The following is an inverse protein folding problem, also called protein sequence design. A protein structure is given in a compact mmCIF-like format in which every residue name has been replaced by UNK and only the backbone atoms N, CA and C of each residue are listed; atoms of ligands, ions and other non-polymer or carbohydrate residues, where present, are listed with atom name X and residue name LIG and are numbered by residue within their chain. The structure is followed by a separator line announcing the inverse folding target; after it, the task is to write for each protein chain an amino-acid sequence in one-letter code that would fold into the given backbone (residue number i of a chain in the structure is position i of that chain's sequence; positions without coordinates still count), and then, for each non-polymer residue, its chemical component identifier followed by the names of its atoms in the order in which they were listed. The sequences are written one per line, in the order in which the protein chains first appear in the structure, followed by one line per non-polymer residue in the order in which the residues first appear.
data_IF_179515429672
#
_entry.id   IF_179515429672
#
_cell.length_a   1.000
_cell.length_b   1.000
_cell.length_c   1.000
_cell.angle_alpha   90.00
_cell.angle_beta   90.00
_cell.angle_gamma   90.00
#
_symmetry.space_group_name_H-M   'P 1'
#
loop_
_entity.id
_entity.type
_entity.pdbx_description
1 polymer ?
#
# COMPACT_ATOMS: atom_id res chain seq x y z
N UNK A 1 -15.71 11.71 -20.10
CA UNK A 1 -15.98 12.44 -18.37
C UNK A 1 -15.24 13.61 -18.40
N UNK A 2 -16.20 14.49 -18.36
CA UNK A 2 -15.10 16.02 -17.91
C UNK A 2 -15.05 16.10 -16.40
N UNK A 3 -13.46 16.60 -16.54
CA UNK A 3 -13.16 16.83 -15.06
C UNK A 3 -12.59 18.20 -14.64
N UNK A 4 -11.96 18.74 -13.81
CA UNK A 4 -11.31 19.92 -13.41
C UNK A 4 -9.93 19.26 -12.48
N UNK A 5 -8.41 19.41 -12.76
CA UNK A 5 -7.77 19.21 -11.91
C UNK A 5 -7.41 20.13 -10.49
N UNK A 6 -7.46 19.81 -9.66
CA UNK A 6 -7.26 20.46 -8.29
C UNK A 6 -5.90 20.62 -7.83
N UNK A 7 -5.34 20.27 -6.74
CA UNK A 7 -4.27 20.65 -5.42
C UNK A 7 -3.42 18.69 -5.84
N UNK A 8 -2.21 19.40 -6.49
CA UNK A 8 -1.33 18.15 -6.23
C UNK A 8 -1.10 17.45 -4.96
N UNK A 9 -1.51 16.07 -4.49
CA UNK A 9 -1.40 15.70 -3.89
C UNK A 9 -0.31 14.65 -3.41
N UNK A 10 0.66 13.99 -4.32
CA UNK A 10 2.00 13.91 -4.13
C UNK A 10 2.42 13.59 -6.10
N UNK A 11 3.80 13.18 -5.85
CA UNK A 11 4.71 13.00 -6.89
C UNK A 11 5.44 12.42 -7.25
N UNK A 12 6.08 11.41 -7.84
CA UNK A 12 7.51 10.61 -7.68
C UNK A 12 7.84 10.57 -9.13
N UNK A 13 8.59 9.66 -9.60
CA UNK A 13 8.71 8.80 -10.77
C UNK A 13 8.27 8.48 -11.68
N UNK A 14 6.78 7.92 -11.29
CA UNK A 14 6.16 7.18 -12.19
C UNK A 14 5.45 8.28 -12.20
N UNK A 15 5.38 9.78 -12.55
CA UNK A 15 4.57 10.96 -12.63
C UNK A 15 3.84 11.61 -11.33
N UNK A 16 2.60 12.04 -11.19
CA UNK A 16 1.76 13.13 -10.16
C UNK A 16 0.53 12.73 -9.93
N UNK A 17 0.13 12.75 -8.84
CA UNK A 17 -1.55 12.59 -8.31
C UNK A 17 -1.89 13.84 -7.85
N UNK A 18 -3.35 14.28 -8.25
CA UNK A 18 -3.93 15.04 -8.34
C UNK A 18 -5.55 15.09 -7.70
N UNK A 19 -5.99 15.60 -7.04
CA UNK A 19 -7.49 15.90 -6.97
C UNK A 19 -7.89 16.39 -7.82
N UNK A 20 -9.45 15.85 -7.95
CA UNK A 20 -10.00 16.56 -9.04
C UNK A 20 -12.03 16.33 -8.97
N UNK A 21 -12.80 17.13 -9.49
CA UNK A 21 -13.66 18.05 -9.51
C UNK A 21 -14.16 17.31 -10.75
N UNK A 22 -15.42 16.10 -10.58
CA UNK A 22 -16.12 15.91 -11.78
C UNK A 22 -17.02 16.94 -12.14
N UNK A 23 -17.70 16.95 -13.64
CA UNK A 23 -18.56 18.22 -14.33
C UNK A 23 -19.62 16.62 -14.61
N UNK A 24 -21.46 17.52 -14.20
CA UNK A 24 -22.28 16.57 -14.50
C UNK A 24 -22.60 17.07 -15.92
N UNK A 25 -22.22 16.58 -16.51
CA UNK A 25 -22.31 17.51 -18.10
C UNK A 25 -23.55 16.11 -18.70
N UNK A 26 -24.84 16.13 -19.84
CA UNK A 26 -26.02 15.32 -19.31
C UNK A 26 -26.20 13.89 -19.95
N UNK A 27 -24.48 13.44 -19.91
CA UNK A 27 -24.33 11.93 -19.83
C UNK A 27 -23.67 11.32 -18.51
N UNK A 28 -24.23 11.88 -16.96
CA UNK A 28 -24.08 11.03 -16.04
C UNK A 28 -23.98 9.65 -15.67
N UNK A 29 -22.34 8.92 -15.72
CA UNK A 29 -22.27 7.65 -14.99
C UNK A 29 -22.53 8.08 -13.45
N UNK A 30 -23.57 7.37 -12.97
CA UNK A 30 -23.97 7.75 -11.39
C UNK A 30 -22.97 6.83 -10.71
N UNK A 31 -22.07 6.13 -10.88
CA UNK A 31 -20.94 5.82 -10.13
C UNK A 31 -19.76 6.55 -9.72
N UNK A 32 -19.28 7.31 -10.44
CA UNK A 32 -18.30 8.32 -10.62
C UNK A 32 -18.47 9.34 -9.37
N UNK A 33 -17.76 9.77 -8.66
CA UNK A 33 -18.14 10.16 -7.18
C UNK A 33 -17.79 11.99 -7.45
N UNK A 34 -18.13 12.76 -7.11
CA UNK A 34 -18.08 14.06 -7.60
C UNK A 34 -16.22 14.73 -7.32
N UNK A 35 -15.62 13.94 -7.11
CA UNK A 35 -14.32 14.10 -6.20
C UNK A 35 -13.40 12.75 -6.14
N UNK A 36 -12.49 12.90 -7.00
CA UNK A 36 -11.53 11.88 -7.46
C UNK A 36 -10.41 12.34 -7.69
N UNK A 37 -9.55 11.02 -7.19
CA UNK A 37 -8.06 11.32 -7.77
C UNK A 37 -7.56 11.02 -8.95
N UNK A 38 -6.42 11.99 -9.73
CA UNK A 38 -6.25 11.17 -10.94
C UNK A 38 -4.85 11.58 -10.85
N UNK A 39 -4.14 10.33 -11.35
CA UNK A 39 -3.24 9.83 -11.18
C UNK A 39 -2.37 9.94 -12.63
N UNK A 40 -1.34 11.05 -13.26
CA UNK A 40 -1.07 11.32 -14.59
C UNK A 40 0.36 10.52 -14.70
N UNK A 41 0.99 11.08 -15.97
CA UNK A 41 2.22 10.74 -15.78
C UNK A 41 2.49 11.43 -17.70
N UNK A 42 3.45 11.41 -18.36
CA UNK A 42 3.52 12.14 -19.73
C UNK A 42 2.78 10.67 -20.43
N UNK A 43 2.55 11.00 -21.55
CA UNK A 43 2.10 9.95 -22.81
C UNK A 43 3.18 9.52 -23.25
N UNK A 44 4.20 9.74 -23.33
CA UNK A 44 5.48 8.70 -23.75
C UNK A 44 5.70 7.64 -22.32
N UNK A 45 5.62 8.04 -21.26
CA UNK A 45 5.82 7.04 -20.17
C UNK A 45 4.78 6.45 -19.97
N UNK A 46 3.51 6.22 -20.89
CA UNK A 46 2.54 5.85 -20.28
C UNK A 46 1.87 3.84 -19.54
N UNK A 47 2.97 3.52 -20.73
CA UNK A 47 3.27 1.85 -20.31
C UNK A 47 2.75 1.37 -19.01
N UNK A 48 3.52 1.80 -18.11
CA UNK A 48 3.58 1.70 -16.71
C UNK A 48 2.34 2.06 -16.00
N UNK A 49 1.34 2.73 -16.02
CA UNK A 49 0.00 3.34 -15.29
C UNK A 49 -0.76 3.04 -16.71
N UNK A 50 -0.80 2.17 -17.67
CA UNK A 50 -1.67 1.74 -18.53
C UNK A 50 -1.91 0.01 -17.62
N UNK A 51 -0.70 0.08 -17.41
CA UNK A 51 -0.87 -1.30 -16.94
C UNK A 51 -1.28 -1.59 -15.45
N UNK A 52 -1.33 -0.20 -14.46
CA UNK A 52 -1.45 0.14 -13.46
C UNK A 52 -3.15 -0.15 -13.41
N UNK A 53 -4.03 0.58 -14.84
CA UNK A 53 -5.62 1.10 -14.73
C UNK A 53 -5.91 -0.66 -14.52
N UNK A 54 -5.03 -1.51 -15.78
CA UNK A 54 -5.77 -2.57 -16.27
C UNK A 54 -6.11 -3.72 -15.28
N UNK A 55 -4.60 -3.73 -14.40
CA UNK A 55 -4.65 -4.47 -13.08
C UNK A 55 -5.78 -4.00 -11.82
N UNK A 56 -5.74 -3.13 -11.88
CA UNK A 56 -6.62 -2.21 -10.84
C UNK A 56 -8.15 -2.64 -11.54
N UNK A 57 -8.74 -2.95 -12.61
CA UNK A 57 -9.69 -3.06 -13.51
C UNK A 57 -9.90 -4.02 -13.46
N UNK A 58 -9.17 -5.37 -13.37
CA UNK A 58 -8.99 -6.74 -13.23
C UNK A 58 -9.44 -7.10 -11.79
N UNK A 59 -9.06 -6.62 -10.96
CA UNK A 59 -9.33 -6.40 -9.45
C UNK A 59 -10.75 -5.86 -8.71
N UNK A 60 -11.30 -4.86 -9.62
CA UNK A 60 -12.65 -4.56 -9.07
C UNK A 60 -13.34 -4.60 -8.05
N UNK A 61 -13.59 -5.85 -8.25
CA UNK A 61 -14.45 -7.19 -7.36
C UNK A 61 -13.87 -6.96 -5.83
N UNK A 62 -12.81 -6.58 -5.38
CA UNK A 62 -12.54 -6.40 -4.48
C UNK A 62 -12.79 -5.20 -3.84
N UNK A 63 -13.37 -5.17 -2.53
CA UNK A 63 -13.38 -3.96 -1.65
C UNK A 63 -12.11 -3.13 -1.41
N UNK A 64 -11.10 -4.01 -0.79
CA UNK A 64 -10.47 -3.10 -0.05
C UNK A 64 -9.10 -2.86 -1.39
N UNK A 65 -9.30 -2.84 -2.29
CA UNK A 65 -8.44 -2.22 -3.85
C UNK A 65 -9.20 -1.11 -3.86
N UNK A 66 -8.34 -0.02 -4.35
CA UNK A 66 -8.69 1.12 -4.98
C UNK A 66 -8.98 1.30 -6.20
N UNK A 67 -10.58 1.64 -6.02
CA UNK A 67 -11.47 1.33 -7.27
C UNK A 67 -10.65 2.45 -8.45
N UNK A 68 -10.73 2.30 -9.73
CA UNK A 68 -10.18 2.42 -11.04
C UNK A 68 -11.76 2.76 -11.66
N UNK A 69 -11.99 4.45 -12.12
CA UNK A 69 -12.74 4.53 -13.09
C UNK A 69 -12.92 4.57 -14.51
N UNK A 70 -11.49 4.83 -14.57
CA UNK A 70 -10.95 4.61 -16.15
C UNK A 70 -9.93 5.74 -16.23
N UNK A 71 -10.11 6.08 -17.85
CA UNK A 71 -8.29 6.44 -18.24
C UNK A 71 -8.99 7.83 -18.99
N UNK A 72 -8.28 8.64 -19.06
CA UNK A 72 -7.83 9.99 -20.20
C UNK A 72 -6.78 10.30 -20.55
N UNK A 73 -6.75 10.88 -22.04
CA UNK A 73 -5.57 11.92 -22.25
C UNK A 73 -6.37 13.03 -22.30
N UNK A 74 -5.29 14.14 -22.00
CA UNK A 74 -5.79 15.45 -22.05
C UNK A 74 -4.58 16.55 -22.07
N UNK A 75 -3.97 17.32 -22.69
CA UNK A 75 -3.20 18.49 -23.57
C UNK A 75 -3.31 19.69 -22.57
N UNK A 76 -2.40 19.44 -21.43
CA UNK A 76 -2.03 20.28 -20.15
C UNK A 76 -1.10 21.45 -20.05
N UNK A 77 -1.01 22.47 -20.56
CA UNK A 77 0.06 23.19 -20.86
C UNK A 77 1.48 22.86 -21.94
N UNK A 78 0.65 22.66 -23.09
CA UNK A 78 1.60 21.81 -24.10
C UNK A 78 1.73 20.66 -24.04
N UNK A 79 2.10 19.65 -23.13
CA UNK A 79 2.07 18.48 -22.26
C UNK A 79 0.45 17.13 -22.88
N UNK A 80 1.05 16.46 -23.24
CA UNK A 80 0.37 15.49 -23.45
C UNK A 80 0.19 14.79 -22.58
N UNK A 81 -0.26 14.21 -21.50
CA UNK A 81 -0.67 13.94 -20.18
C UNK A 81 -1.64 12.41 -20.54
N UNK A 82 -1.15 11.18 -19.74
CA UNK A 82 -2.09 10.35 -19.98
C UNK A 82 -2.70 10.24 -18.31
N UNK A 83 -3.80 9.95 -18.15
CA UNK A 83 -4.46 9.91 -16.67
C UNK A 83 -5.21 8.71 -16.31
N UNK A 84 -5.10 8.03 -15.65
CA UNK A 84 -6.05 7.48 -14.56
C UNK A 84 -6.88 8.03 -13.49
N UNK A 85 -8.13 7.53 -13.66
CA UNK A 85 -9.12 8.60 -12.46
C UNK A 85 -9.42 7.17 -11.15
N UNK A 86 -8.81 7.86 -10.59
CA UNK A 86 -8.85 6.73 -9.05
C UNK A 86 -9.81 7.13 -8.20
N UNK A 87 -10.29 6.42 -6.70
CA UNK A 87 -11.24 6.10 -5.84
C UNK A 87 -10.08 7.52 -5.23
N UNK A 88 -10.96 8.66 -4.53
CA UNK A 88 -10.07 9.69 -3.73
C UNK A 88 -10.06 9.19 -2.37
N UNK A 89 -9.49 9.10 -1.67
CA UNK A 89 -9.30 8.19 -0.42
C UNK A 89 -9.13 10.36 0.76
N UNK A 90 -9.80 10.25 1.28
CA UNK A 90 -9.64 11.62 2.01
C UNK A 90 -9.15 11.17 3.51
N UNK A 91 -8.77 10.16 3.83
CA UNK A 91 -7.82 9.99 4.79
C UNK A 91 -6.56 10.08 4.55
N UNK A 92 -5.95 10.01 3.39
CA UNK A 92 -4.54 9.70 2.71
C UNK A 92 -4.18 8.60 3.30
N UNK A 93 -2.82 8.66 3.65
CA UNK A 93 -2.48 6.82 3.56
C UNK A 93 -2.28 6.86 4.69
N UNK A 94 -2.42 5.84 4.51
CA UNK A 94 -1.94 4.91 6.37
C UNK A 94 -0.72 5.63 6.78
N UNK A 95 0.46 5.66 5.73
CA UNK A 95 2.02 6.44 6.50
C UNK A 95 1.62 7.50 6.91
N UNK A 96 0.61 8.38 6.43
CA UNK A 96 0.29 9.69 7.16
C UNK A 96 -0.43 9.37 8.67
N UNK A 97 -0.96 8.29 9.04
CA UNK A 97 -1.66 7.72 9.84
C UNK A 97 -1.15 7.20 11.73
N UNK A 98 -0.08 6.58 10.68
CA UNK A 98 0.99 6.18 11.84
C UNK A 98 2.11 7.07 12.28
N UNK A 99 1.51 7.51 13.56
CA UNK A 99 2.29 8.42 14.85
C UNK A 99 3.48 7.65 15.72
N UNK A 100 4.46 8.49 16.12
CA UNK A 100 5.46 7.33 16.41
C UNK A 100 5.77 6.84 17.51
N UNK A 101 4.28 6.65 18.43
CA UNK A 101 3.75 5.53 19.06
C UNK A 101 3.16 4.73 19.11
N UNK A 102 2.55 4.39 17.03
CA UNK A 102 2.44 3.59 16.74
C UNK A 102 0.83 3.62 16.48
N UNK A 103 -0.44 2.20 16.01
CA UNK A 103 -1.68 2.78 16.68
C UNK A 103 -1.84 1.73 17.25
N UNK A 104 -3.22 1.77 17.77
CA UNK A 104 -3.38 0.89 18.73
C UNK A 104 -4.36 -1.04 17.68
N UNK A 105 -3.77 -1.79 18.55
CA UNK A 105 -3.68 -3.32 17.80
C UNK A 105 -4.95 -3.68 17.17
N UNK A 106 -6.03 -3.07 17.50
CA UNK A 106 -7.42 -3.20 17.18
C UNK A 106 -7.86 -2.58 15.70
N UNK A 107 -6.80 -1.33 15.57
CA UNK A 107 -7.09 -0.46 14.42
C UNK A 107 -5.95 -1.15 13.44
N UNK A 108 -5.30 -1.30 13.66
CA UNK A 108 -4.04 -2.35 13.36
C UNK A 108 -4.41 -3.49 12.47
N UNK A 109 -5.33 -4.25 13.75
CA UNK A 109 -5.81 -5.73 13.09
C UNK A 109 -6.96 -5.18 11.45
N UNK A 110 -7.94 -3.95 12.02
CA UNK A 110 -8.37 -4.27 11.45
C UNK A 110 -7.97 -3.71 10.09
N UNK A 111 -7.15 -3.16 9.76
CA UNK A 111 -6.42 -2.59 8.40
C UNK A 111 -5.61 -3.61 8.04
N UNK A 112 -4.85 -4.47 8.83
CA UNK A 112 -4.05 -5.94 8.18
C UNK A 112 -4.83 -6.85 7.72
N UNK A 113 -6.48 -7.11 8.02
CA UNK A 113 -7.12 -7.40 7.53
C UNK A 113 -7.82 -7.14 5.75
N UNK A 114 -8.05 -6.20 5.98
CA UNK A 114 -8.14 -5.49 4.51
C UNK A 114 -7.42 -5.73 3.82
N UNK A 115 -5.84 -5.36 4.32
CA UNK A 115 -4.75 -5.69 3.47
C UNK A 115 -4.52 -7.01 3.07
N UNK A 116 -4.41 -7.93 4.17
CA UNK A 116 -4.50 -9.19 3.44
C UNK A 116 -5.98 -9.83 2.82
N UNK A 117 -6.70 -9.64 2.86
CA UNK A 117 -7.93 -9.64 1.95
C UNK A 117 -8.03 -9.12 0.51
N UNK A 118 -7.28 -8.04 0.18
CA UNK A 118 -6.64 -7.76 -1.15
C UNK A 118 -5.86 -8.54 -1.87
N UNK A 119 -4.67 -9.21 -0.50
CA UNK A 119 -3.38 -9.67 -1.42
C UNK A 119 -3.69 -11.54 -1.97
N UNK A 120 -5.11 -11.45 -0.55
CA UNK A 120 -6.01 -13.01 -1.22
C UNK A 120 -6.25 -12.95 -2.69
N UNK A 121 -7.02 -12.20 -2.94
CA UNK A 121 -7.89 -11.44 -4.07
C UNK A 121 -6.74 -11.32 -5.53
N UNK A 122 -5.46 -10.93 -5.15
CA UNK A 122 -4.23 -10.60 -5.70
C UNK A 122 -4.13 -12.09 -5.79
N UNK A 123 -3.39 -12.46 -4.93
CA UNK A 123 -2.74 -14.22 -5.22
C UNK A 123 -3.65 -15.21 -6.10
N UNK A 124 -4.95 -14.84 -6.23
CA UNK A 124 -6.27 -15.94 -6.45
C UNK A 124 -5.77 -15.73 -7.84
N UNK A 125 -5.82 -14.82 -8.56
CA UNK A 125 -5.99 -14.12 -9.77
C UNK A 125 -3.71 -14.33 -10.71
N UNK A 126 -3.39 -15.11 -9.76
CA UNK A 126 -1.90 -15.38 -10.67
C UNK A 126 -1.28 -13.73 -10.27
N UNK A 127 -1.22 -13.36 -9.14
CA UNK A 127 -0.36 -12.14 -9.59
C UNK A 127 0.73 -11.60 -8.15
N UNK A 128 1.28 -10.46 -7.98
CA UNK A 128 2.16 -10.41 -6.92
C UNK A 128 1.84 -8.79 -6.73
N UNK A 129 2.15 -8.37 -5.44
CA UNK A 129 1.99 -7.06 -5.91
C UNK A 129 3.44 -5.93 -5.60
N UNK A 130 4.29 -6.82 -5.10
CA UNK A 130 5.57 -6.14 -4.54
C UNK A 130 5.94 -5.27 -4.49
N UNK A 131 5.18 -3.71 -3.69
CA UNK A 131 5.43 -2.86 -3.13
C UNK A 131 4.37 -2.59 -1.85
N UNK A 132 3.70 -3.61 -0.93
CA UNK A 132 3.18 -3.47 -0.13
C UNK A 132 3.75 -2.77 1.13
N UNK A 133 3.47 -1.56 1.82
CA UNK A 133 3.69 -0.90 2.59
C UNK A 133 2.99 0.29 2.98
N UNK A 134 2.63 1.04 4.30
CA UNK A 134 2.09 1.85 4.58
C UNK A 134 1.53 3.38 3.61
N UNK A 135 2.67 3.34 2.67
CA UNK A 135 2.45 4.30 1.73
C UNK A 135 1.50 4.10 1.20
N UNK A 136 1.33 2.77 0.28
CA UNK A 136 0.75 2.20 -0.94
C UNK A 136 -1.00 1.53 -0.05
N UNK A 137 -1.17 2.16 1.18
CA UNK A 137 -1.88 1.84 2.07
C UNK A 137 -3.21 2.45 1.86
N UNK A 138 -3.91 2.93 1.05
CA UNK A 138 -4.98 4.04 1.11
C UNK A 138 -6.40 4.35 2.32
N UNK A 139 -6.63 5.66 2.91
CA UNK A 139 -7.76 5.50 3.83
C UNK A 139 -9.46 6.16 3.23
N UNK A 140 -10.11 5.23 2.76
CA UNK A 140 -11.18 5.43 2.59
C UNK A 140 -12.72 5.58 3.47
N UNK A 141 -12.61 6.42 4.46
CA UNK A 141 -13.35 6.34 5.53
C UNK A 141 -12.77 5.85 6.69
N UNK A 142 -13.03 4.46 7.31
CA UNK A 142 -12.46 3.63 7.81
C UNK A 142 -11.61 2.58 7.26
N UNK A 143 -11.80 1.98 6.18
CA UNK A 143 -11.48 1.03 5.40
C UNK A 143 -10.16 1.16 4.62
N UNK A 144 -9.20 0.62 4.94
CA UNK A 144 -7.80 0.57 4.58
C UNK A 144 -8.19 -0.42 2.73
N UNK A 145 -7.28 0.81 1.78
CA UNK A 145 -7.35 -0.24 -0.02
C UNK A 145 -5.64 0.31 0.05
N UNK A 146 -5.49 -0.88 -0.65
CA UNK A 146 -4.61 -1.21 -1.19
C UNK A 146 -4.21 -0.47 -2.27
N UNK A 147 -3.25 -0.16 -2.77
CA UNK A 147 -3.17 1.17 -4.17
C UNK A 147 -1.97 0.50 -4.26
N UNK A 148 -1.67 1.42 -6.01
CA UNK A 148 -0.14 1.73 -6.81
C UNK A 148 0.43 0.37 -6.77
N UNK A 149 0.04 -0.10 -8.14
CA UNK A 149 0.02 -1.61 -8.85
C UNK A 149 1.36 -1.47 -10.18
N UNK A 150 1.76 -0.57 -9.83
CA UNK A 150 3.04 -0.11 -10.43
C UNK A 150 3.96 -1.43 -10.68
N UNK A 151 4.46 -1.54 -9.68
CA UNK A 151 5.19 -2.71 -9.31
C UNK A 151 4.65 -3.98 -9.31
N UNK A 152 3.17 -4.61 -9.54
CA UNK A 152 2.51 -5.74 -9.25
C UNK A 152 3.15 -6.61 -10.79
N UNK A 153 3.25 -8.06 -10.63
CA UNK A 153 4.30 -8.75 -11.31
C UNK A 153 2.66 -9.56 -11.14
N UNK A 154 2.60 -10.79 -12.55
CA UNK A 154 2.62 -11.92 -12.56
C UNK A 154 3.27 -13.15 -12.19
N UNK A 155 2.80 -13.89 -11.09
CA UNK A 155 3.54 -15.23 -11.29
C UNK A 155 3.74 -16.32 -12.52
N UNK A 156 4.86 -16.53 -12.42
CA UNK A 156 5.62 -17.39 -13.51
C UNK A 156 5.65 -16.70 -14.55
N UNK A 157 5.63 -15.41 -14.91
CA UNK A 157 6.39 -14.19 -16.22
C UNK A 157 8.08 -14.77 -16.07
N UNK A 158 8.70 -15.03 -16.93
CA UNK A 158 9.98 -14.72 -16.32
C UNK A 158 10.47 -14.05 -16.20
N UNK A 159 11.71 -13.52 -15.56
CA UNK A 159 12.26 -12.74 -15.35
C UNK A 159 12.99 -12.49 -16.80
N UNK A 160 12.59 -11.35 -17.70
CA UNK A 160 13.38 -10.54 -18.36
C UNK A 160 14.55 -10.14 -18.25
N UNK A 161 15.76 -10.20 -18.89
CA UNK A 161 16.94 -10.00 -18.44
C UNK A 161 17.40 -8.47 -18.09
N UNK A 162 16.13 -7.35 -18.13
CA UNK A 162 16.25 -6.14 -17.74
C UNK A 162 15.43 -6.13 -16.63
N UNK A 163 15.00 -6.46 -15.79
CA UNK A 163 14.26 -6.43 -14.69
C UNK A 163 14.55 -6.25 -13.29
N UNK A 164 15.10 -5.27 -13.16
CA UNK A 164 16.03 -5.39 -11.56
C UNK A 164 14.82 -5.30 -10.61
N UNK A 165 15.19 -4.74 -9.31
CA UNK A 165 14.40 -5.20 -7.53
C UNK A 165 13.23 -4.48 -8.12
N UNK A 166 11.90 -5.36 -7.58
CA UNK A 166 10.69 -4.36 -7.34
C UNK A 166 10.40 -4.01 -5.88
N UNK A 167 9.94 -3.02 -5.68
CA UNK A 167 9.16 -2.56 -4.52
C UNK A 167 9.90 -1.62 -3.89
N UNK A 168 9.69 -1.53 -2.17
CA UNK A 168 10.72 -0.64 -1.37
C UNK A 168 11.31 -1.50 -0.48
N UNK A 169 12.66 -1.23 -0.42
CA UNK A 169 14.22 -2.36 0.21
C UNK A 169 13.57 -2.70 1.72
N UNK A 170 13.13 -1.56 2.52
CA UNK A 170 12.99 -1.69 3.50
C UNK A 170 11.59 -2.71 4.15
N UNK A 171 10.71 -2.96 3.12
CA UNK A 171 9.68 -3.93 3.15
C UNK A 171 9.83 -4.77 2.37
N UNK A 172 10.75 -5.30 1.93
CA UNK A 172 10.79 -6.19 0.76
C UNK A 172 11.52 -7.60 1.13
N UNK A 173 10.76 -8.68 1.10
CA UNK A 173 11.06 -9.93 1.57
C UNK A 173 12.69 -10.41 1.18
N UNK A 174 13.38 -11.28 1.96
CA UNK A 174 15.15 -11.54 1.87
C UNK A 174 15.14 -12.40 0.08
N UNK A 175 14.17 -13.33 -0.03
CA UNK A 175 14.22 -13.66 -1.56
C UNK A 175 14.25 -12.50 -2.40
N UNK A 176 13.22 -11.42 -2.47
CA UNK A 176 13.28 -10.71 -3.77
C UNK A 176 14.86 -9.90 -3.85
N UNK A 177 15.23 -9.63 -2.88
CA UNK A 177 16.34 -9.46 -2.86
C UNK A 177 18.15 -10.18 -3.13
N UNK A 178 17.34 -10.92 -2.89
CA UNK A 178 19.19 -11.85 -2.94
C UNK A 178 18.90 -12.66 -4.01
N UNK A 179 17.62 -12.99 -4.69
CA UNK A 179 17.44 -13.53 -5.95
C UNK A 179 16.41 -13.19 -6.88
N UNK A 180 15.53 -11.92 -6.84
CA UNK A 180 14.92 -11.00 -7.79
C UNK A 180 13.44 -12.19 -7.61
N UNK A 181 13.58 -13.25 -6.65
CA UNK A 181 12.36 -14.08 -6.89
C UNK A 181 10.99 -13.26 -6.14
N UNK A 182 9.60 -13.09 -6.77
CA UNK A 182 8.98 -13.13 -6.67
C UNK A 182 7.82 -13.76 -6.44
N UNK A 183 6.44 -14.20 -4.92
CA UNK A 183 5.69 -15.01 -4.86
C UNK A 183 4.64 -14.11 -3.81
N UNK A 184 3.41 -15.11 -4.27
CA UNK A 184 2.78 -15.00 -2.81
C UNK A 184 3.15 -14.86 -1.42
N UNK A 185 4.09 -15.28 -1.04
CA UNK A 185 4.68 -15.30 0.03
C UNK A 185 5.95 -13.92 0.28
N UNK A 186 6.19 -13.01 -0.81
CA UNK A 186 6.70 -12.07 -0.92
C UNK A 186 5.92 -11.47 -0.68
N UNK A 187 4.44 -11.08 -0.71
CA UNK A 187 3.94 -10.23 -0.04
C UNK A 187 3.56 -10.20 1.44
N UNK A 188 3.39 -11.28 1.76
CA UNK A 188 2.78 -11.42 3.37
C UNK A 188 4.19 -11.22 4.25
N UNK A 189 5.61 -11.21 3.93
CA UNK A 189 6.68 -10.66 4.63
C UNK A 189 6.31 -8.93 4.74
N UNK A 190 6.04 -8.56 3.41
CA UNK A 190 5.81 -7.26 3.25
C UNK A 190 4.60 -6.45 4.19
N UNK A 191 3.81 -7.62 4.15
CA UNK A 191 2.41 -7.58 5.40
C UNK A 191 2.99 -7.04 6.79
N UNK A 192 4.03 -8.19 6.91
CA UNK A 192 4.64 -8.23 8.38
C UNK A 192 4.70 -7.24 8.51
N UNK A 193 6.18 -7.03 7.59
CA UNK A 193 6.71 -5.06 7.54
C UNK A 193 5.78 -4.25 8.06
N UNK A 194 4.84 -4.37 7.35
CA UNK A 194 3.32 -3.05 7.40
C UNK A 194 2.60 -3.08 8.91
N UNK A 195 2.45 -4.24 8.95
CA UNK A 195 1.56 -4.37 10.29
C UNK A 195 2.87 -4.16 11.39
N UNK A 196 3.78 -4.12 11.11
CA UNK A 196 5.07 -4.30 12.42
C UNK A 196 5.24 -2.50 12.61
N UNK A 197 5.35 -1.27 11.18
CA UNK A 197 5.05 0.02 10.89
C UNK A 197 3.79 0.00 11.67
N UNK A 198 3.21 -0.18 11.63
CA UNK A 198 1.61 0.16 12.07
C UNK A 198 1.55 -0.25 13.88
N UNK A 199 2.41 -1.07 14.45
CA UNK A 199 2.11 -1.50 15.92
C UNK A 199 3.53 -0.40 16.61
N UNK A 200 4.90 -0.44 15.82
CA UNK A 200 5.56 0.47 16.65
C UNK A 200 5.68 2.04 16.02
N UNK A 201 5.11 2.57 15.38
CA UNK A 201 5.29 3.74 14.62
C UNK A 201 6.72 4.03 13.71
N UNK A 202 7.23 2.92 13.88
CA UNK A 202 9.16 3.42 13.57
C UNK A 202 8.62 2.20 11.57
N UNK A 203 9.69 2.45 10.91
CA UNK A 203 10.24 1.48 10.06
C UNK A 203 10.78 0.35 10.87
N UNK A 204 10.35 -1.01 9.74
CA UNK A 204 10.71 -2.13 10.19
C UNK A 204 11.57 -2.96 10.05
N UNK A 205 13.18 -2.17 10.18
CA UNK A 205 14.21 -2.06 10.85
C UNK A 205 14.89 -1.56 11.49
N UNK A 206 15.67 -1.47 12.29
CA UNK A 206 16.42 -0.71 12.93
C UNK A 206 18.39 -0.43 11.92
N UNK A 207 18.27 0.48 11.35
CA UNK A 207 19.23 1.01 10.17
C UNK A 207 20.27 1.37 11.30
N UNK A 208 21.56 0.95 11.62
CA UNK A 208 23.06 1.86 12.13
C UNK A 208 23.37 3.11 10.88
N UNK A 209 23.46 4.02 11.90
CA UNK A 209 23.69 5.43 11.79
C UNK A 209 25.02 5.28 11.09
N UNK A 210 24.96 5.60 9.40
CA UNK A 210 25.81 6.06 8.51
C UNK A 210 26.10 4.27 7.37
N UNK A 211 25.29 3.79 7.84
CA UNK A 211 25.05 2.40 7.06
C UNK A 211 24.76 2.73 5.29
N UNK A 212 25.05 2.05 4.36
CA UNK A 212 25.17 2.29 3.55
C UNK A 212 23.52 1.72 2.77
N UNK A 213 23.39 2.14 1.25
CA UNK A 213 22.32 0.99 0.74
C UNK A 213 22.97 -0.25 0.61
N UNK A 214 23.62 -0.39 0.08
CA UNK A 214 24.65 -2.15 -0.18
C UNK A 214 24.29 -2.78 1.21
N UNK A 215 24.75 -2.37 2.37
CA UNK A 215 24.88 -3.10 4.02
C UNK A 215 23.47 -3.18 4.09
N UNK A 216 22.08 -2.35 4.09
CA UNK A 216 20.64 -2.66 4.27
C UNK A 216 20.33 -3.68 3.31
N UNK A 217 20.76 -3.97 1.85
CA UNK A 217 20.52 -5.14 1.05
C UNK A 217 20.88 -6.13 1.47
N UNK A 218 22.25 -6.07 2.21
CA UNK A 218 23.22 -7.20 2.27
C UNK A 218 22.50 -7.49 4.02
N UNK A 219 21.72 -6.94 5.04
CA UNK A 219 21.33 -6.77 5.95
C UNK A 219 19.84 -7.91 5.98
N UNK A 220 19.61 -7.48 4.87
CA UNK A 220 17.79 -7.87 4.55
C UNK A 220 18.22 -9.22 3.67
N UNK A 221 18.48 -9.11 2.76
CA UNK A 221 18.80 -10.49 1.96
C UNK A 221 19.74 -11.29 2.25
N UNK A 222 20.66 -11.36 2.64
CA UNK A 222 21.49 -11.51 3.01
C UNK A 222 21.83 -12.12 4.52
N UNK A 223 21.90 -11.79 5.68
CA UNK A 223 21.26 -12.19 6.72
C UNK A 223 20.82 -13.20 7.36
N UNK A 224 20.35 -13.74 8.35
CA UNK A 224 19.81 -14.46 8.88
C UNK A 224 18.87 -13.60 10.07
N UNK A 225 19.03 -12.13 10.07
CA UNK A 225 18.03 -11.35 10.38
C UNK A 225 16.54 -11.38 10.26
N UNK A 226 15.74 -11.55 11.10
CA UNK A 226 14.77 -10.67 10.70
C UNK A 226 14.09 -9.36 11.29
N UNK A 227 13.02 -8.56 10.80
CA UNK A 227 12.16 -7.36 11.85
C UNK A 227 12.47 -8.07 13.27
N UNK A 228 12.88 -6.81 14.18
CA UNK A 228 12.60 -6.89 15.69
C UNK A 228 11.20 -6.88 15.75
N UNK A 229 11.05 -7.94 16.52
CA UNK A 229 9.12 -7.62 17.13
C UNK A 229 9.11 -7.48 18.60
N UNK A 230 8.37 -6.48 18.90
CA UNK A 230 8.51 -5.71 20.31
C UNK A 230 8.17 -6.70 21.23
N UNK A 231 8.56 -6.97 22.42
CA UNK A 231 7.74 -7.22 23.89
C UNK A 231 6.77 -6.94 23.82
N UNK A 232 6.16 -5.51 24.14
CA UNK A 232 4.99 -4.77 24.12
C UNK A 232 3.27 -4.63 23.49
N UNK A 233 3.79 -5.41 22.06
CA UNK A 233 2.81 -5.95 21.61
C UNK A 233 1.73 -7.71 22.12
N UNK A 234 0.89 -7.70 21.63
CA UNK A 234 0.12 -8.61 22.07
C UNK A 234 0.62 -10.53 21.26
N UNK A 235 0.33 -11.17 22.45
CA UNK A 235 0.67 -12.28 22.16
C UNK A 235 -0.14 -12.67 20.70
N UNK A 236 -0.91 -12.36 20.26
CA UNK A 236 -1.53 -12.88 19.04
C UNK A 236 -0.67 -11.57 17.83
N UNK A 237 -0.59 -10.83 18.19
CA UNK A 237 0.05 -9.64 17.18
C UNK A 237 2.00 -10.48 17.08
N UNK A 238 1.90 -11.11 17.71
CA UNK A 238 3.39 -11.54 17.66
C UNK A 238 3.60 -12.77 17.09
N UNK A 239 2.59 -13.23 17.71
CA UNK A 239 2.45 -15.05 16.46
C UNK A 239 2.24 -14.43 15.02
N UNK A 240 1.49 -13.70 14.75
CA UNK A 240 1.01 -12.98 13.06
C UNK A 240 1.79 -12.69 13.00
N UNK A 241 2.77 -11.64 13.63
CA UNK A 241 4.40 -10.93 12.88
C UNK A 241 5.13 -12.35 12.36
N UNK A 242 5.61 -13.52 13.41
CA UNK A 242 6.31 -14.48 13.54
C UNK A 242 5.79 -15.28 12.33
N UNK A 243 4.67 -15.52 11.97
CA UNK A 243 3.81 -16.12 10.54
C UNK A 243 4.81 -15.82 9.02
N UNK A 244 4.39 -14.07 8.82
CA UNK A 244 4.96 -13.45 7.89
C UNK A 244 6.34 -13.14 8.43
N UNK A 245 7.20 -13.80 9.09
CA UNK A 245 8.44 -13.17 9.01
C UNK A 245 9.27 -14.70 8.90
N UNK A 246 9.08 -15.44 8.39
CA UNK A 246 9.06 -16.55 8.13
C UNK A 246 10.33 -16.90 6.76
N UNK A 247 11.68 -16.81 6.88
CA UNK A 247 12.68 -16.62 5.89
C UNK A 247 12.47 -17.73 4.42
N UNK A 248 12.12 -19.03 4.59
CA UNK A 248 11.76 -19.99 3.90
C UNK A 248 10.29 -19.35 3.08
N UNK A 249 10.48 -19.04 1.49
CA UNK A 249 9.30 -18.60 1.36
C UNK A 249 8.21 -19.82 1.17
N UNK A 250 8.70 -20.91 1.07
CA UNK A 250 7.53 -22.07 0.94
C UNK A 250 7.01 -22.25 2.36
N UNK A 251 7.96 -22.07 3.40
CA UNK A 251 7.38 -22.12 4.82
C UNK A 251 6.68 -20.99 5.41
N UNK A 252 6.72 -20.04 4.76
CA UNK A 252 6.11 -18.73 5.08
C UNK A 252 4.11 -18.83 4.92
N UNK A 253 3.98 -18.27 6.00
CA UNK A 253 2.24 -18.12 5.72
C UNK A 253 1.82 -17.91 4.74
N UNK A 254 0.27 -18.68 3.94
CA UNK A 254 -0.29 -17.81 2.80
C UNK A 254 -1.30 -16.94 3.38
N UNK A 255 -1.39 -15.89 2.49
CA UNK A 255 -2.51 -14.71 3.18
C UNK A 255 -4.16 -15.38 3.52
N UNK A 256 -4.28 -16.08 2.57
CA UNK A 256 -5.58 -16.80 3.24
C UNK A 256 -5.68 -17.43 4.94
N UNK A 257 -4.77 -18.04 5.28
CA UNK A 257 -4.26 -18.81 6.19
C UNK A 257 -4.31 -17.69 7.48
N UNK A 258 -3.80 -16.69 7.36
CA UNK A 258 -3.50 -15.30 8.00
C UNK A 258 -4.78 -14.63 8.34
N UNK A 259 -5.50 -14.74 7.24
CA UNK A 259 -7.11 -13.91 7.36
C UNK A 259 -7.75 -14.59 8.37
N UNK A 260 -7.38 -15.63 8.69
CA UNK A 260 -8.30 -16.65 9.89
C UNK A 260 -6.95 -16.39 11.33
N UNK A 261 -6.57 -15.53 11.39
CA UNK A 261 -5.68 -16.05 11.99
C UNK A 261 -6.47 -14.97 13.12
N UNK A 262 -6.24 -15.16 14.99
CA UNK A 262 -6.75 -14.14 15.84
C UNK A 262 -6.53 -13.09 15.70
N UNK A 263 -5.60 -12.18 15.19
CA UNK A 263 -5.20 -11.04 15.54
C UNK A 263 -6.11 -10.42 14.60
N UNK A 264 -6.32 -10.85 13.72
CA UNK A 264 -7.21 -10.22 12.39
C UNK A 264 -8.47 -9.69 12.99
N UNK A 265 -8.78 -10.66 13.99
CA UNK A 265 -10.12 -11.20 14.14
C UNK A 265 -10.43 -9.86 15.41
N UNK A 266 -9.87 -9.02 16.06
CA UNK A 266 -10.01 -8.23 17.30
C UNK A 266 -10.44 -7.36 16.63
N UNK A 267 -10.52 -6.68 15.58
CA UNK A 267 -11.13 -5.07 14.85
C UNK A 267 -12.62 -5.53 14.67
N UNK A 268 -12.71 -6.90 14.60
CA UNK A 268 -14.37 -6.89 14.24
C UNK A 268 -15.03 -7.12 15.46
N UNK A 269 -14.74 -6.91 17.03
CA UNK A 269 -15.34 -7.00 18.48
C UNK A 269 -15.23 -5.45 18.62
N UNK A 270 -15.03 -4.19 17.74
CA UNK A 270 -15.16 -2.94 18.50
C UNK A 270 -16.10 -2.48 17.55
N UNK A 271 -16.58 -3.13 16.57
CA UNK A 271 -17.77 -2.58 15.35
C UNK A 271 -19.18 -2.97 16.46
N UNK A 272 -18.97 -3.79 16.81
CA UNK A 272 -20.39 -4.30 17.77
C UNK A 272 -20.42 -3.64 19.02
N UNK A 273 -19.51 -2.75 19.51
CA UNK A 273 -20.16 -2.15 20.46
C UNK A 273 -20.01 -0.43 20.55
N UNK A 274 -19.77 -0.03 19.24
CA UNK A 274 -19.61 1.26 18.64
C UNK A 274 -21.22 1.59 18.48
N UNK A 275 -22.11 0.54 17.62
CA UNK A 275 -23.89 0.80 17.70
C UNK A 275 -24.82 1.37 18.80
N UNK A 276 -24.14 1.48 19.72
CA UNK A 276 -24.97 2.04 21.17
C UNK A 276 -24.20 3.63 21.46
N UNK A 277 -24.39 4.22 21.17
CA UNK A 277 -23.30 5.60 21.84
C UNK A 277 -23.35 6.78 20.54
N UNK A 278 -24.54 7.65 19.97
CA UNK A 278 -24.06 8.64 19.52
C UNK A 278 -23.50 10.08 20.29
N UNK A 279 -22.43 10.53 20.64
CA UNK A 279 -21.81 11.48 21.03
C UNK A 279 -21.41 12.10 19.84
N UNK A 280 -21.75 13.51 19.34
CA UNK A 280 -20.75 14.70 18.20
C UNK A 280 -19.65 15.01 19.26
N UNK A 281 -18.46 14.82 18.19
CA UNK A 281 -17.21 15.41 19.09
C UNK A 281 -17.64 17.04 17.74
N UNK A 282 -16.79 18.16 18.57
CA UNK A 282 -16.74 19.06 18.17
C UNK A 282 -15.59 19.53 17.07
N UNK A 283 -15.45 20.06 15.91
CA UNK A 283 -14.84 20.79 15.23
C UNK A 283 -13.93 21.95 15.90
N UNK A 284 -12.51 21.48 16.10
CA UNK A 284 -11.12 22.08 16.39
C UNK A 284 -9.77 21.29 16.23
N UNK A 285 -9.13 21.49 15.45
CA UNK A 285 -7.96 21.25 15.38
C UNK A 285 -7.49 21.33 13.63
N UNK A 286 -7.06 22.33 13.32
CA UNK A 286 -6.56 22.79 12.31
C UNK A 286 -5.06 23.45 12.92
N UNK A 287 -3.61 23.23 12.16
CA UNK A 287 -2.11 23.98 12.71
C UNK A 287 -1.99 22.51 13.78
N UNK A 288 -1.01 21.37 12.78
CA UNK A 288 0.41 21.20 13.13
C UNK A 288 0.34 20.04 11.87
N UNK A 289 1.39 20.29 10.72
CA UNK A 289 1.83 19.57 9.73
C UNK A 289 2.80 19.07 10.82
N UNK A 290 2.96 17.34 10.81
CA UNK A 290 4.45 16.91 11.00
C UNK A 290 5.07 17.01 9.85
N UNK A 291 6.71 17.16 10.37
CA UNK A 291 7.87 16.99 9.24
C UNK A 291 7.24 15.35 8.96
N UNK A 292 7.59 15.05 7.45
CA UNK A 292 7.64 14.40 6.37
C UNK A 292 9.03 13.40 7.21
N UNK A 293 9.14 11.88 7.51
CA UNK A 293 9.90 11.21 7.93
C UNK A 293 10.98 11.04 6.25
N UNK A 294 11.77 12.12 6.19
CA UNK A 294 13.36 11.56 5.20
C UNK A 294 13.61 10.31 5.25
N UNK A 295 13.18 9.50 4.29
CA UNK A 295 13.65 8.33 4.31
C UNK A 295 14.69 8.67 3.01
N UNK A 296 15.62 8.59 3.06
CA UNK A 296 16.78 8.27 1.90
C UNK A 296 16.11 7.12 0.44
N UNK A 297 15.97 8.19 -0.18
CA UNK A 297 15.46 7.25 -1.43
C UNK A 297 16.90 6.61 -2.01
N UNK A 298 17.11 5.17 -1.61
CA UNK A 298 17.96 4.52 -2.06
C UNK A 298 17.63 4.14 -3.77
N UNK A 299 18.47 5.00 -4.99
CA UNK A 299 18.00 4.52 -6.11
C UNK A 299 19.07 3.47 -6.21
N UNK A 300 19.15 2.26 -6.45
CA UNK A 300 19.93 1.11 -7.22
C UNK A 300 20.00 1.36 -9.05
N UNK A 301 21.24 1.91 -9.60
CA UNK A 301 20.76 1.74 -10.73
C UNK A 301 20.86 0.30 -11.52
#
# INVERSE_FOLDING_TARGET
MHWTRGKTLGSGGFGFVSIATTHRDGGHNPHIPAVVAVKSTNISQSKSLSMEKDLLHKFKSCPCILRCFGDQITTENGRNLYNIILEYAPGGSLADKILSKGLPEDVVSHHAKSIATALVHIHKHGYVHCDVKPQNVLLVGEDAKLADFGSCKKIGDSVGEQQGFRGTVLYAAPESISRLEYSAATDVWALGCTVLSMLTGRAPWEIAKGATATDVLMMIGCSDRIPEIPNVVSKEARDFLRKCFVKNPAARCRAESLLRHPFLKMGARRRRHHHHGHHPLSSKLQSLLPQCFHVPKIHVH
#
